data_IF_838717502812
#
_entry.id   IF_838717502812
#
_cell.length_a   1.000
_cell.length_b   1.000
_cell.length_c   1.000
_cell.angle_alpha   90.00
_cell.angle_beta   90.00
_cell.angle_gamma   90.00
#
_symmetry.space_group_name_H-M   'P 1'
#
loop_
_entity.id
_entity.type
_entity.pdbx_description
1 polymer ?
#
# COMPACT_ATOMS: atom_id res chain seq x y z
N UNK A 1 11.42 -21.78 -5.49
CA UNK A 1 11.56 -21.63 -6.41
C UNK A 1 10.38 -21.60 -6.61
N UNK A 2 9.19 -20.97 -7.03
CA UNK A 2 8.15 -21.61 -7.46
C UNK A 2 7.89 -22.15 -8.98
N UNK A 3 7.58 -23.17 -9.08
CA UNK A 3 6.99 -23.42 -10.75
C UNK A 3 6.09 -23.02 -11.29
N UNK A 4 6.39 -22.37 -12.39
CA UNK A 4 5.78 -22.11 -13.33
C UNK A 4 4.56 -22.33 -14.33
N UNK A 5 4.18 -23.16 -13.25
CA UNK A 5 2.86 -23.94 -13.72
C UNK A 5 1.83 -23.11 -12.87
N UNK A 6 0.89 -22.46 -13.07
CA UNK A 6 -0.27 -22.08 -12.76
C UNK A 6 -0.62 -23.79 -11.84
N UNK A 7 -0.96 -24.48 -12.69
CA UNK A 7 -1.71 -25.77 -11.84
C UNK A 7 -0.99 -26.06 -10.27
N UNK A 8 0.32 -26.43 -10.52
CA UNK A 8 1.13 -26.41 -9.60
C UNK A 8 1.49 -25.40 -8.24
N UNK A 9 0.95 -24.06 -8.45
CA UNK A 9 0.76 -23.08 -7.88
C UNK A 9 -0.45 -23.15 -7.38
N UNK A 10 -1.32 -23.49 -8.11
CA UNK A 10 -3.24 -23.31 -7.03
C UNK A 10 -2.89 -24.55 -6.87
N UNK A 11 -2.52 -25.20 -6.68
CA UNK A 11 -2.34 -26.62 -5.38
C UNK A 11 -1.79 -26.31 -4.52
N UNK A 12 -0.93 -25.48 -4.84
CA UNK A 12 0.34 -25.44 -3.35
C UNK A 12 -0.42 -24.38 -2.77
N UNK A 13 -1.29 -23.50 -2.94
CA UNK A 13 -1.96 -21.66 -2.33
C UNK A 13 -3.10 -22.89 -1.77
N UNK A 14 -4.22 -23.81 -2.12
CA UNK A 14 -4.86 -24.73 -1.62
C UNK A 14 -3.97 -25.18 -0.30
N UNK A 15 -3.33 -26.05 -0.17
CA UNK A 15 -2.52 -26.65 0.76
C UNK A 15 -1.96 -25.41 2.03
N UNK A 16 -1.47 -24.28 1.32
CA UNK A 16 -0.85 -23.66 2.04
C UNK A 16 -1.20 -22.36 2.74
N UNK A 17 -2.46 -21.73 2.03
CA UNK A 17 -2.89 -20.41 2.02
C UNK A 17 -4.30 -20.38 2.29
N UNK A 18 -5.02 -19.76 3.05
CA UNK A 18 -6.29 -19.56 3.29
C UNK A 18 -6.90 -18.27 2.98
N UNK A 19 -7.52 -17.90 2.41
CA UNK A 19 -8.30 -16.85 2.29
C UNK A 19 -9.60 -16.49 3.19
N UNK A 20 -9.74 -15.60 4.52
CA UNK A 20 -9.94 -15.32 5.39
C UNK A 20 -11.06 -14.18 4.67
N UNK A 21 -11.97 -14.33 4.07
CA UNK A 21 -13.11 -13.01 3.61
C UNK A 21 -14.18 -13.26 4.11
N UNK A 22 -14.99 -12.63 4.85
CA UNK A 22 -16.39 -12.23 6.13
C UNK A 22 -17.28 -12.28 4.31
N UNK A 23 -17.33 -11.72 3.53
CA UNK A 23 -17.93 -11.18 2.35
C UNK A 23 -17.88 -11.93 1.13
N UNK A 24 -16.89 -12.41 0.87
CA UNK A 24 -16.30 -12.56 -0.32
C UNK A 24 -16.52 -11.44 -1.58
N UNK A 25 -16.56 -10.57 -1.58
CA UNK A 25 -17.27 -9.22 -1.93
C UNK A 25 -15.83 -8.48 -2.93
N UNK A 26 -15.93 -8.10 -4.24
CA UNK A 26 -14.67 -7.89 -5.04
C UNK A 26 -14.81 -6.34 -4.93
N UNK A 27 -12.81 -6.28 -4.78
CA UNK A 27 -12.85 -4.59 -4.49
C UNK A 27 -11.94 -4.04 -5.53
N UNK A 28 -12.32 -2.98 -5.60
CA UNK A 28 -11.23 -2.34 -6.78
C UNK A 28 -9.73 -2.06 -6.68
N UNK A 29 -9.87 -1.22 -4.91
CA UNK A 29 -8.36 -0.92 -4.56
C UNK A 29 -8.12 -2.11 -3.30
N UNK A 30 -7.26 -3.21 -3.40
CA UNK A 30 -6.62 -4.27 -2.41
C UNK A 30 -5.81 -2.86 -1.60
N UNK A 31 -5.93 -2.64 -0.08
CA UNK A 31 -5.29 -1.90 0.84
C UNK A 31 -4.41 -3.04 1.58
N UNK A 32 -3.13 -3.48 1.28
CA UNK A 32 -2.25 -4.05 1.38
C UNK A 32 -1.51 -3.84 2.72
N UNK A 33 -0.95 -4.58 3.79
CA UNK A 33 0.06 -4.91 4.46
C UNK A 33 1.23 -5.31 4.06
N UNK A 34 2.43 -4.78 4.82
CA UNK A 34 3.66 -5.96 3.95
C UNK A 34 3.78 -7.33 5.54
N UNK A 35 2.75 -7.98 5.15
CA UNK A 35 2.94 -8.90 6.53
C UNK A 35 2.77 -10.30 6.23
N UNK A 36 3.11 -11.32 6.99
CA UNK A 36 3.63 -12.51 6.88
C UNK A 36 4.69 -12.47 5.25
N UNK A 37 4.11 -13.25 4.45
CA UNK A 37 4.55 -13.33 2.51
C UNK A 37 3.63 -12.89 1.98
N UNK A 38 3.88 -11.43 1.57
CA UNK A 38 3.40 -10.69 0.71
C UNK A 38 2.82 -10.93 -0.57
N UNK A 39 3.86 -12.09 -1.23
CA UNK A 39 3.91 -12.32 -2.38
C UNK A 39 3.15 -13.04 -2.53
N UNK A 40 2.10 -14.21 -1.39
CA UNK A 40 1.18 -15.22 -1.21
C UNK A 40 0.12 -14.15 -1.15
N UNK A 41 0.31 -13.33 -0.52
CA UNK A 41 -1.06 -12.45 -0.36
C UNK A 41 -1.34 -11.84 -2.10
N UNK A 42 -0.81 -11.13 -2.84
CA UNK A 42 -1.24 -10.75 -4.00
C UNK A 42 -1.58 -12.25 -4.94
N UNK A 43 -0.86 -13.32 -4.82
CA UNK A 43 -1.47 -14.31 -5.49
C UNK A 43 -2.80 -14.88 -5.57
N UNK A 44 -2.64 -15.12 -3.73
CA UNK A 44 -3.89 -15.54 -3.43
C UNK A 44 -5.30 -14.47 -3.49
N UNK A 45 -5.04 -13.65 -3.73
CA UNK A 45 -5.94 -12.30 -3.96
C UNK A 45 -6.28 -12.41 -5.54
N UNK A 46 -5.09 -12.52 -6.31
CA UNK A 46 -5.26 -12.21 -7.54
C UNK A 46 -5.77 -13.98 -8.09
N UNK A 47 -6.05 -14.61 -7.09
CA UNK A 47 -7.17 -15.91 -7.66
C UNK A 47 -8.29 -15.56 -7.94
N UNK A 48 -8.72 -15.02 -6.76
CA UNK A 48 -10.09 -14.34 -6.76
C UNK A 48 -11.00 -14.13 -8.05
N UNK A 49 -9.62 -13.88 -9.02
CA UNK A 49 -10.50 -13.59 -10.11
C UNK A 49 -10.26 -14.32 -10.88
N UNK A 50 -10.05 -15.39 -11.28
CA UNK A 50 -9.06 -16.52 -12.00
C UNK A 50 -10.42 -17.13 -12.93
N UNK A 51 -9.94 -16.63 -14.63
CA UNK A 51 -11.17 -16.73 -15.61
C UNK A 51 -12.00 -15.47 -15.62
N UNK A 52 -11.66 -14.57 -14.86
CA UNK A 52 -12.65 -13.24 -15.28
C UNK A 52 -12.29 -12.22 -16.03
N UNK A 53 -10.79 -12.44 -16.65
CA UNK A 53 -10.33 -11.00 -17.49
C UNK A 53 -9.78 -10.07 -16.64
N UNK A 54 -9.30 -10.48 -15.42
CA UNK A 54 -8.93 -8.77 -14.84
C UNK A 54 -7.47 -8.66 -14.99
N UNK A 55 -7.34 -7.13 -15.00
CA UNK A 55 -5.88 -7.00 -14.41
C UNK A 55 -5.81 -6.13 -13.12
N UNK A 56 -4.71 -6.96 -12.59
CA UNK A 56 -3.98 -6.29 -11.13
C UNK A 56 -2.66 -5.50 -11.57
N UNK A 57 -2.69 -4.19 -10.79
CA UNK A 57 -1.70 -3.05 -10.83
C UNK A 57 -1.06 -2.90 -9.52
N UNK A 58 0.03 -3.61 -9.13
CA UNK A 58 0.80 -3.40 -7.67
C UNK A 58 1.99 -2.64 -7.97
N UNK A 59 1.76 -1.09 -7.86
CA UNK A 59 2.68 -0.25 -6.98
C UNK A 59 3.52 -1.04 -6.12
N UNK A 60 5.11 -0.87 -6.44
CA UNK A 60 6.05 -0.80 -5.63
C UNK A 60 7.02 0.21 -5.27
N UNK A 61 7.97 0.26 -4.52
CA UNK A 61 8.67 0.83 -3.71
C UNK A 61 10.21 1.12 -4.76
N UNK A 62 10.31 -0.44 -5.01
CA UNK A 62 11.62 -0.44 -5.54
C UNK A 62 11.95 0.17 -7.30
N UNK A 63 12.90 -0.24 -7.57
CA UNK A 63 13.03 -0.02 -9.14
C UNK A 63 13.10 -1.23 -9.84
N UNK A 64 12.28 -1.52 -10.57
CA UNK A 64 11.89 -2.79 -11.54
C UNK A 64 13.21 -2.95 -12.46
N UNK A 65 13.73 -4.00 -12.17
CA UNK A 65 15.16 -4.21 -13.27
C UNK A 65 14.81 -5.28 -14.05
N UNK A 66 15.73 -5.41 -15.10
CA UNK A 66 15.23 -6.54 -16.16
C UNK A 66 14.85 -8.07 -15.53
N UNK A 67 15.81 -8.17 -14.07
CA UNK A 67 15.82 -9.29 -13.03
C UNK A 67 14.32 -9.45 -12.42
N UNK A 68 14.47 -8.65 -11.95
CA UNK A 68 13.22 -8.79 -11.30
C UNK A 68 11.71 -8.53 -11.75
N UNK A 69 12.01 -7.84 -12.73
CA UNK A 69 10.66 -8.00 -14.01
C UNK A 69 10.53 -9.39 -14.52
N UNK A 70 11.49 -10.13 -14.69
CA UNK A 70 11.18 -11.81 -14.71
C UNK A 70 10.74 -12.24 -13.96
N UNK A 71 11.35 -11.84 -12.69
CA UNK A 71 10.61 -12.85 -11.21
C UNK A 71 9.10 -12.65 -11.00
N UNK A 72 8.82 -11.50 -11.54
CA UNK A 72 7.20 -10.68 -10.87
C UNK A 72 6.22 -11.34 -12.36
N UNK A 73 6.70 -11.15 -13.54
CA UNK A 73 6.00 -12.35 -14.81
C UNK A 73 6.14 -13.89 -14.87
N UNK A 74 6.55 -14.44 -13.43
CA UNK A 74 6.74 -16.24 -13.51
C UNK A 74 5.48 -16.86 -13.52
N UNK A 75 4.51 -15.97 -12.76
CA UNK A 75 3.20 -16.88 -12.73
C UNK A 75 1.75 -16.45 -13.04
N UNK A 76 2.01 -17.33 -14.41
CA UNK A 76 0.35 -16.84 -15.21
C UNK A 76 -0.65 -17.26 -14.73
N UNK A 77 -1.35 -16.22 -13.88
CA UNK A 77 -2.80 -16.76 -13.72
C UNK A 77 -3.88 -16.51 -14.26
N UNK A 78 -4.57 -17.81 -14.93
CA UNK A 78 -5.72 -17.68 -16.24
C UNK A 78 -6.69 -16.81 -16.47
N UNK A 79 -6.61 -15.92 -16.99
CA UNK A 79 -7.70 -14.55 -17.06
C UNK A 79 -7.17 -13.75 -16.13
N UNK A 80 -6.29 -13.91 -15.48
CA UNK A 80 -5.76 -12.47 -14.37
C UNK A 80 -4.20 -12.04 -15.13
N UNK A 81 -4.05 -10.43 -15.16
CA UNK A 81 -2.37 -10.36 -15.68
C UNK A 81 -2.16 -9.72 -14.27
N UNK A 82 -1.41 -9.91 -13.41
CA UNK A 82 -0.76 -8.87 -12.58
C UNK A 82 0.63 -8.70 -13.11
N UNK A 83 0.73 -6.68 -13.07
CA UNK A 83 1.66 -6.25 -13.49
C UNK A 83 1.68 -5.49 -12.21
N UNK A 84 3.19 -5.40 -12.04
CA UNK A 84 4.31 -4.57 -11.14
C UNK A 84 4.58 -3.01 -11.72
N UNK A 85 4.87 -1.94 -10.51
CA UNK A 85 5.01 -0.97 -11.46
C UNK A 85 5.91 -0.29 -10.40
N UNK A 86 6.80 0.81 -10.59
CA UNK A 86 7.21 1.76 -9.36
C UNK A 86 6.47 2.92 -9.11
N UNK A 87 6.34 3.13 -7.85
CA UNK A 87 5.12 4.60 -7.63
C UNK A 87 5.99 5.29 -7.47
N UNK A 88 7.20 5.27 -8.01
CA UNK A 88 7.99 7.00 -7.87
C UNK A 88 8.13 7.21 -9.85
N UNK A 89 7.97 6.27 -10.81
CA UNK A 89 7.94 6.68 -12.17
C UNK A 89 7.14 7.68 -12.66
N UNK A 90 7.61 8.56 -13.19
CA UNK A 90 7.15 9.34 -13.81
C UNK A 90 5.74 8.86 -14.30
N UNK A 91 4.52 9.31 -13.88
CA UNK A 91 3.22 9.12 -14.57
C UNK A 91 2.94 7.74 -13.57
N UNK A 92 3.25 7.41 -12.53
CA UNK A 92 2.71 6.27 -11.88
C UNK A 92 1.10 6.47 -11.16
N UNK A 93 0.66 7.64 -10.29
CA UNK A 93 0.32 8.02 -10.17
C UNK A 93 -1.37 7.95 -11.24
N UNK A 94 -1.10 8.92 -12.20
CA UNK A 94 -2.12 8.74 -13.58
C UNK A 94 -2.38 7.30 -13.85
N UNK A 95 -1.46 6.37 -14.26
CA UNK A 95 -1.61 5.13 -14.51
C UNK A 95 -2.83 4.36 -13.40
N UNK A 96 -2.52 4.18 -12.07
CA UNK A 96 -3.01 4.06 -10.70
C UNK A 96 -4.18 4.51 -11.11
N UNK A 97 -4.62 6.08 -11.55
CA UNK A 97 -5.99 6.89 -11.54
C UNK A 97 -6.94 5.99 -12.83
N UNK A 98 -6.11 5.64 -13.52
CA UNK A 98 -6.59 5.17 -14.69
C UNK A 98 -7.35 3.58 -14.57
N UNK A 99 -6.64 3.01 -13.87
CA UNK A 99 -7.06 1.49 -13.30
C UNK A 99 -8.27 1.86 -12.76
N UNK A 100 -7.78 2.63 -11.55
CA UNK A 100 -9.05 2.53 -11.23
C UNK A 100 -10.21 3.20 -11.38
N UNK A 101 -10.78 3.93 -12.66
CA UNK A 101 -11.49 4.48 -13.37
C UNK A 101 -12.52 2.86 -14.34
N UNK A 102 -11.49 1.95 -15.13
CA UNK A 102 -11.77 0.73 -15.82
C UNK A 102 -12.53 -0.92 -14.76
N UNK A 103 -13.44 -1.29 -15.15
CA UNK A 103 -14.28 -2.20 -14.92
C UNK A 103 -13.51 -3.11 -14.22
N UNK A 104 -12.87 -4.06 -14.90
CA UNK A 104 -12.14 -5.01 -15.09
C UNK A 104 -10.66 -4.72 -14.51
N UNK A 105 -10.25 -3.91 -13.72
CA UNK A 105 -8.92 -3.66 -13.34
C UNK A 105 -9.06 -3.46 -11.75
N UNK A 106 -7.82 -4.04 -10.81
CA UNK A 106 -7.51 -3.91 -9.73
C UNK A 106 -6.52 -3.43 -9.67
N UNK A 107 -6.58 -2.72 -8.24
CA UNK A 107 -4.96 -1.69 -7.73
C UNK A 107 -5.09 -2.34 -6.36
N UNK A 108 -3.67 -3.32 -6.38
CA UNK A 108 -3.33 -3.54 -4.63
C UNK A 108 -2.12 -2.61 -4.20
N UNK A 109 -2.59 -1.64 -3.43
CA UNK A 109 -1.20 -0.78 -3.04
C UNK A 109 -1.15 -1.30 -1.59
N UNK A 110 0.21 -1.30 -1.02
CA UNK A 110 0.91 -1.60 -0.01
C UNK A 110 1.07 -0.23 0.72
N UNK A 111 0.00 -0.39 1.85
CA UNK A 111 -0.53 1.33 2.32
C UNK A 111 0.44 1.25 3.66
N UNK A 112 1.18 0.40 4.14
CA UNK A 112 2.07 0.34 5.50
C UNK A 112 3.81 0.82 5.07
N UNK A 113 3.72 1.34 4.55
CA UNK A 113 4.61 2.00 4.01
C UNK A 113 5.11 3.30 5.25
N UNK A 114 6.32 3.52 5.60
CA UNK A 114 6.91 4.57 6.76
C UNK A 114 7.16 5.58 5.47
N UNK A 115 7.66 6.66 6.33
CA UNK A 115 8.13 7.87 5.82
C UNK A 115 9.55 7.51 4.83
N UNK A 116 10.19 7.30 5.37
CA UNK A 116 11.43 6.26 5.23
C UNK A 116 11.46 4.81 4.83
N UNK A 117 12.23 4.21 3.92
CA UNK A 117 12.71 3.35 3.74
C UNK A 117 13.94 3.49 3.30
N UNK A 118 14.77 2.20 3.60
CA UNK A 118 16.07 2.43 3.31
C UNK A 118 17.09 4.01 3.47
N UNK A 119 16.91 5.06 4.15
CA UNK A 119 16.66 6.33 3.77
C UNK A 119 16.07 7.51 2.74
N UNK A 120 15.42 6.33 1.61
CA UNK A 120 14.79 7.13 0.66
C UNK A 120 13.05 7.52 1.08
N UNK A 121 12.93 8.88 0.79
CA UNK A 121 11.14 9.36 1.09
C UNK A 121 10.51 8.69 -0.02
N UNK A 122 9.78 7.73 0.88
CA UNK A 122 8.01 7.30 0.55
C UNK A 122 7.33 8.30 -0.39
N UNK A 123 7.55 9.26 -0.79
CA UNK A 123 6.48 10.01 -1.28
C UNK A 123 5.71 10.98 0.09
N UNK A 124 3.73 10.97 -0.75
CA UNK A 124 3.30 11.47 -0.07
C UNK A 124 2.64 10.27 1.15
N UNK A 125 3.61 11.16 2.16
CA UNK A 125 2.89 10.57 3.26
C UNK A 125 1.84 11.66 4.18
N UNK A 126 0.52 10.84 4.82
CA UNK A 126 0.18 12.01 5.52
C UNK A 126 0.04 11.42 7.01
N UNK A 127 -0.39 12.58 7.97
CA UNK A 127 -0.57 12.38 8.79
C UNK A 127 -1.28 11.77 9.55
N UNK A 128 -1.08 10.47 11.22
CA UNK A 128 -1.93 9.67 11.16
C UNK A 128 -1.88 9.48 12.59
N UNK A 129 -2.95 8.68 13.28
CA UNK A 129 -2.26 8.51 15.35
C UNK A 129 -2.06 6.98 14.58
N UNK A 130 -0.93 6.73 15.49
CA UNK A 130 -0.53 5.36 15.18
C UNK A 130 -0.03 4.67 16.57
N UNK A 131 -0.49 3.76 17.18
CA UNK A 131 -0.84 3.12 18.42
C UNK A 131 -0.32 4.35 19.89
N UNK A 132 -1.27 5.13 19.31
CA UNK A 132 -1.67 6.18 20.32
C UNK A 132 -1.04 7.28 19.88
N UNK A 133 0.06 7.70 19.19
CA UNK A 133 0.85 8.58 18.86
C UNK A 133 1.14 9.48 17.22
N UNK A 134 1.46 10.31 17.16
CA UNK A 134 1.12 11.09 15.74
C UNK A 134 2.38 10.48 14.82
N UNK A 135 2.03 10.05 14.00
CA UNK A 135 2.57 9.69 12.76
C UNK A 135 2.40 10.03 11.59
N UNK A 136 3.36 9.24 10.29
CA UNK A 136 2.92 9.72 9.35
C UNK A 136 2.74 8.13 8.51
N UNK A 137 2.14 8.09 7.85
CA UNK A 137 1.97 6.47 6.89
C UNK A 137 1.48 7.17 5.17
N UNK A 138 1.91 6.05 4.52
CA UNK A 138 1.66 6.19 2.58
C UNK A 138 -0.19 5.89 2.76
N UNK A 139 -0.52 7.09 2.81
CA UNK A 139 -2.34 7.25 2.56
C UNK A 139 -2.58 7.99 1.49
N UNK A 140 -1.66 8.49 0.58
CA UNK A 140 -1.97 9.18 -0.85
C UNK A 140 -3.06 8.64 -1.88
N UNK A 141 -2.93 7.38 -1.80
CA UNK A 141 -3.74 6.50 -2.96
C UNK A 141 -5.36 6.71 -2.46
N UNK A 142 -5.96 7.35 -1.12
CA UNK A 142 -6.69 6.96 -0.57
C UNK A 142 -7.59 7.83 -1.02
N UNK A 143 -6.67 9.25 -1.11
CA UNK A 143 -7.67 10.82 -1.98
C UNK A 143 -8.13 10.18 -3.37
N UNK A 144 -7.27 9.16 -4.54
CA UNK A 144 -7.84 8.86 -5.66
C UNK A 144 -8.86 7.87 -5.67
N UNK A 145 -8.68 7.08 -4.44
CA UNK A 145 -9.89 6.15 -4.32
C UNK A 145 -11.28 7.03 -3.46
N UNK A 146 -11.35 7.86 -3.04
CA UNK A 146 -12.41 8.71 -2.10
C UNK A 146 -13.56 9.37 -3.47
N UNK A 147 -12.73 9.78 -4.77
CA UNK A 147 -13.03 10.70 -5.46
C UNK A 147 -13.92 9.92 -6.33
N UNK A 148 -13.42 8.63 -6.37
CA UNK A 148 -14.41 7.52 -7.76
C UNK A 148 -15.43 6.76 -6.86
N UNK A 149 -15.29 6.73 -5.88
CA UNK A 149 -16.52 5.88 -5.01
C UNK A 149 -16.03 4.26 -4.75
N UNK A 150 -14.88 4.06 -5.08
CA UNK A 150 -14.79 2.82 -5.34
C UNK A 150 -14.71 1.85 -4.00
N UNK A 151 -15.18 0.69 -4.72
CA UNK A 151 -14.79 -0.61 -3.43
C UNK A 151 -13.42 -0.69 -2.97
N UNK A 152 -13.53 -0.55 -1.79
CA UNK A 152 -11.73 -1.15 -1.23
C UNK A 152 -11.90 -2.45 -0.02
N UNK A 153 -10.74 -2.54 0.13
CA UNK A 153 -10.74 -3.91 1.21
C UNK A 153 -9.53 -3.34 1.83
N UNK A 154 -8.76 -3.94 2.69
CA UNK A 154 -7.64 -3.90 3.63
C UNK A 154 -7.61 -5.35 3.12
N UNK A 155 -6.05 -5.25 3.50
CA UNK A 155 -5.37 -7.12 3.39
C UNK A 155 -4.53 -7.20 3.98
N UNK A 156 -4.38 -8.58 4.84
CA UNK A 156 -3.04 -8.23 5.57
C UNK A 156 -2.77 -10.52 5.49
N UNK A 157 -1.56 -10.59 5.58
CA UNK A 157 -1.15 -12.16 5.71
C UNK A 157 -0.43 -12.38 7.21
N UNK A 158 -0.96 -13.79 7.69
CA UNK A 158 -0.09 -14.44 8.71
C UNK A 158 -0.06 -15.59 8.36
N UNK A 159 1.39 -15.70 9.04
CA UNK A 159 1.56 -17.46 9.21
C UNK A 159 1.05 -18.04 10.54
N UNK A 160 0.73 -18.72 10.42
CA UNK A 160 -0.07 -20.03 12.25
C UNK A 160 1.00 -20.69 12.06
N UNK A 161 2.27 -21.07 13.08
CA UNK A 161 2.91 -21.88 13.08
C UNK A 161 2.08 -23.05 13.73
N UNK A 162 1.14 -22.79 14.49
CA UNK A 162 0.22 -24.44 14.87
C UNK A 162 -0.66 -25.04 13.65
N UNK A 163 -0.71 -24.33 12.47
CA UNK A 163 -1.46 -25.21 11.47
C UNK A 163 -0.14 -25.59 10.17
N UNK A 164 0.73 -24.60 10.17
CA UNK A 164 1.64 -24.43 9.05
C UNK A 164 1.22 -23.84 7.58
N UNK A 165 0.58 -23.07 8.08
CA UNK A 165 -0.78 -22.10 7.04
C UNK A 165 -0.56 -20.70 6.87
N UNK A 166 -1.17 -19.88 5.85
CA UNK A 166 -0.92 -18.43 5.35
C UNK A 166 -2.44 -18.57 5.96
N UNK A 167 -2.56 -17.52 6.37
CA UNK A 167 -3.86 -16.87 6.28
C UNK A 167 -3.98 -15.49 5.78
N UNK A 168 -4.56 -15.33 4.43
CA UNK A 168 -4.91 -13.68 4.06
C UNK A 168 -6.43 -13.38 4.67
N UNK A 169 -6.03 -12.21 5.53
CA UNK A 169 -7.17 -11.44 6.13
C UNK A 169 -7.96 -10.47 5.37
N UNK A 170 -9.00 -10.46 4.82
CA UNK A 170 -9.66 -8.82 4.23
C UNK A 170 -10.50 -8.71 5.58
N UNK A 171 -10.95 -7.24 4.72
CA UNK A 171 -11.88 -6.65 5.69
C UNK A 171 -12.57 -5.26 4.77
N UNK A 172 -13.52 -5.35 4.21
CA UNK A 172 -14.35 -4.58 3.66
C UNK A 172 -13.55 -2.85 4.80
N UNK A 173 -13.65 -2.23 3.80
CA UNK A 173 -13.71 -0.88 4.24
C UNK A 173 -15.06 0.19 4.21
N UNK A 174 -15.31 0.79 5.46
CA UNK A 174 -16.63 1.25 5.69
C UNK A 174 -16.87 2.58 5.41
N UNK A 175 -15.78 3.48 6.02
CA UNK A 175 -15.62 4.87 5.49
C UNK A 175 -15.50 5.53 4.32
N UNK A 176 -15.86 6.51 4.28
CA UNK A 176 -16.26 7.70 3.23
C UNK A 176 -15.69 8.63 3.00
N UNK A 177 -14.90 9.16 4.18
CA UNK A 177 -14.15 10.31 4.72
C UNK A 177 -12.76 9.65 4.97
N UNK A 178 -11.90 11.12 4.20
CA UNK A 178 -10.44 10.29 4.42
C UNK A 178 -9.75 10.14 5.87
N UNK A 179 -10.68 11.01 6.67
CA UNK A 179 -10.25 10.20 8.18
C UNK A 179 -10.67 9.14 8.70
N UNK A 180 -11.63 8.70 8.11
CA UNK A 180 -12.20 7.30 9.04
C UNK A 180 -11.88 6.30 8.19
N UNK A 181 -11.54 6.34 6.92
CA UNK A 181 -10.38 4.97 5.73
C UNK A 181 -9.58 5.28 6.38
N UNK A 182 -8.69 6.31 7.17
CA UNK A 182 -7.37 6.22 7.95
C UNK A 182 -7.25 5.60 9.33
N UNK A 183 -8.57 5.52 9.90
CA UNK A 183 -8.67 5.30 10.96
C UNK A 183 -8.49 3.57 10.96
N UNK A 184 -9.80 3.28 9.95
CA UNK A 184 -10.08 2.11 9.58
C UNK A 184 -8.71 1.19 9.17
N UNK A 185 -7.52 1.68 8.10
CA UNK A 185 -6.66 1.32 8.29
C UNK A 185 -5.42 1.23 8.96
N UNK A 186 -5.33 1.92 9.78
CA UNK A 186 -4.18 1.89 10.99
C UNK A 186 -4.83 1.19 11.88
N UNK A 187 -6.31 0.90 12.53
CA UNK A 187 -6.68 -0.31 13.12
C UNK A 187 -6.93 -1.37 12.85
N UNK A 188 -7.08 -1.73 11.30
CA UNK A 188 -6.51 -2.72 11.23
C UNK A 188 -5.12 -3.60 11.62
N UNK A 189 -4.27 -2.88 10.87
CA UNK A 189 -2.58 -2.64 11.07
C UNK A 189 -2.62 -2.83 12.50
N UNK A 190 -2.76 -1.87 13.11
CA UNK A 190 -2.70 -2.58 15.14
C UNK A 190 -3.14 -3.66 15.33
N UNK A 191 -4.27 -3.77 15.44
CA UNK A 191 -4.86 -5.19 15.41
C UNK A 191 -4.17 -6.70 15.20
N UNK A 192 -3.47 -6.14 13.72
CA UNK A 192 -2.39 -7.25 12.99
C UNK A 192 -1.46 -7.56 13.86
N UNK A 193 -0.63 -6.31 14.20
CA UNK A 193 0.86 -5.88 15.03
C UNK A 193 0.28 -6.29 16.61
N UNK A 194 -0.52 -6.38 16.97
CA UNK A 194 -0.50 -6.70 18.61
C UNK A 194 -0.74 -8.35 18.78
N UNK A 195 -1.07 -8.67 17.62
CA UNK A 195 -1.05 -10.53 17.89
C UNK A 195 0.02 -11.13 17.47
N UNK A 196 0.77 -10.13 16.35
CA UNK A 196 2.25 -10.65 15.83
C UNK A 196 2.97 -9.93 14.94
N UNK A 197 3.68 -9.32 16.12
CA UNK A 197 4.33 -8.27 15.18
C UNK A 197 5.71 -8.56 14.56
N UNK A 198 6.18 -9.58 15.03
CA UNK A 198 7.45 -10.34 14.19
C UNK A 198 7.18 -10.63 12.63
N UNK A 199 5.49 -10.88 12.44
CA UNK A 199 5.47 -11.03 10.75
C UNK A 199 5.10 -9.94 10.33
N UNK A 200 5.37 -8.59 10.95
CA UNK A 200 5.34 -7.30 10.40
C UNK A 200 6.49 -6.89 9.81
N UNK A 201 6.61 -6.54 8.55
CA UNK A 201 7.82 -6.32 7.88
C UNK A 201 8.61 -5.17 8.06
N UNK A 202 8.12 -3.97 8.88
CA UNK A 202 8.51 -2.64 9.16
C UNK A 202 8.94 -2.59 11.09
N UNK A 203 8.21 -3.71 11.68
CA UNK A 203 8.30 -4.02 13.08
C UNK A 203 9.83 -3.20 13.54
N UNK A 204 10.80 -3.93 13.16
CA UNK A 204 12.69 -3.42 13.29
C UNK A 204 12.93 -1.85 12.80
N UNK A 205 11.74 -1.05 12.21
CA UNK A 205 11.96 0.39 11.71
C UNK A 205 10.80 0.89 12.28
N UNK A 206 9.83 0.82 13.24
CA UNK A 206 8.43 1.32 14.00
C UNK A 206 8.78 2.75 14.19
N UNK A 207 9.84 3.20 14.74
CA UNK A 207 10.41 4.67 14.47
C UNK A 207 10.17 6.13 13.62
N UNK A 208 10.18 4.55 12.15
CA UNK A 208 10.74 5.64 10.93
C UNK A 208 8.77 6.24 10.88
N UNK A 209 8.31 5.79 11.72
CA UNK A 209 6.43 6.73 11.16
C UNK A 209 6.58 7.44 12.11
N UNK A 210 7.20 7.43 13.14
CA UNK A 210 7.38 9.00 14.21
C UNK A 210 7.97 9.94 13.82
N UNK A 211 9.06 10.21 12.81
CA UNK A 211 9.89 10.48 12.14
C UNK A 211 9.28 11.61 11.31
N UNK A 212 9.38 13.25 11.21
CA UNK A 212 8.65 14.41 10.54
C UNK A 212 9.24 13.97 8.96
N UNK A 213 8.47 13.94 8.10
CA UNK A 213 8.64 13.97 6.72
C UNK A 213 9.56 15.52 6.48
N UNK A 214 10.35 15.07 6.06
CA UNK A 214 11.91 16.28 5.33
C UNK A 214 11.44 17.23 4.52
N UNK A 215 10.69 16.48 3.10
CA UNK A 215 9.82 17.91 2.87
C UNK A 215 9.31 18.73 3.42
N UNK A 216 8.26 17.83 4.90
CA UNK A 216 7.23 19.22 5.17
C UNK A 216 8.04 19.99 5.69
N UNK A 217 9.58 20.00 6.20
CA UNK A 217 10.03 20.46 7.05
C UNK A 217 10.90 21.32 5.80
N UNK A 218 11.21 20.65 4.96
CA UNK A 218 11.75 22.28 4.10
C UNK A 218 11.23 23.09 3.80
N UNK A 219 9.57 22.51 2.97
CA UNK A 219 8.18 23.22 2.67
C UNK A 219 8.23 24.38 3.71
N UNK A 220 7.87 24.14 5.12
CA UNK A 220 8.00 25.11 5.70
C UNK A 220 8.84 25.81 5.95
N UNK A 221 10.25 25.82 5.94
CA UNK A 221 11.20 26.38 6.26
C UNK A 221 11.30 27.41 4.63
N UNK A 222 10.62 27.13 3.69
CA UNK A 222 10.86 27.71 2.31
C UNK A 222 9.59 28.91 2.21
N UNK A 223 8.27 28.57 3.20
CA UNK A 223 7.14 28.79 3.21
C UNK A 223 7.72 30.65 4.09
N UNK A 224 8.64 30.00 5.02
CA UNK A 224 8.89 30.64 6.36
C UNK A 224 10.06 31.82 6.20
N UNK A 225 10.63 31.55 5.02
CA UNK A 225 11.87 31.94 4.26
C UNK A 225 11.55 33.12 3.23
N UNK A 226 10.15 32.98 2.87
CA UNK A 226 9.30 33.96 1.35
C UNK A 226 8.55 34.72 2.50
N UNK A 227 7.75 34.55 3.58
CA UNK A 227 7.31 35.41 4.35
C UNK A 227 8.40 36.37 5.02
N UNK A 228 9.29 35.99 5.39
CA UNK A 228 10.81 36.75 5.75
C UNK A 228 10.90 37.87 4.53
N UNK A 229 11.01 37.29 3.52
CA UNK A 229 11.31 37.96 2.18
C UNK A 229 9.89 39.17 2.25
N UNK A 230 8.86 38.95 2.15
CA UNK A 230 7.92 39.44 1.92
C UNK A 230 7.75 40.49 3.34
N UNK A 231 7.88 40.41 3.94
CA UNK A 231 7.98 41.26 5.63
C UNK A 231 9.31 42.13 5.41
N UNK A 232 10.78 41.76 5.19
CA UNK A 232 11.33 42.70 5.16
C UNK A 232 11.29 43.30 3.61
N UNK A 233 11.19 43.23 2.41
CA UNK A 233 10.51 44.24 1.44
C UNK A 233 9.56 45.27 1.65
N UNK A 234 8.47 45.27 2.92
CA UNK A 234 7.53 45.65 3.24
C UNK A 234 7.83 46.28 4.30
N UNK A 235 9.05 46.16 5.22
CA UNK A 235 8.92 47.11 6.02
C UNK A 235 10.66 48.11 6.38
N UNK A 236 11.18 47.63 5.39
CA UNK A 236 12.70 48.04 4.97
C UNK A 236 12.42 49.49 3.62
N UNK A 237 11.30 48.87 3.35
CA UNK A 237 10.96 50.78 2.16
C UNK A 237 10.40 51.88 3.04
N UNK A 238 10.74 51.94 4.50
CA UNK A 238 10.07 52.84 5.35
C UNK A 238 11.43 53.92 5.94
N UNK A 239 12.96 53.54 5.59
CA UNK A 239 13.84 53.54 5.87
C UNK A 239 15.06 53.83 5.42
N UNK A 240 14.81 54.23 3.97
CA UNK A 240 15.87 55.24 2.86
C UNK A 240 14.96 56.72 2.75
#
# INVERSE_FOLDING_TARGET
MFSHDWKTVSALLEKVCHLSDPNLTQAKLLLCTHTGDYWLTILTLARQYQGMDYDFLVPIFEEITEENARNYNLIAIPGVRVSFININAPGALIKIARYLREPNKVVAVFYDLPCYVAGNLTGAVEPVTFFNKKGHMTTGIIKLAIKRAVCMKLVSNRYNEASRKFTVTTAAVIGRQQHEINHEMVGFLERYVRETPWQWHFISTLDTYYHFPLIALHRKNEKEMRHFTVLNNKYRRSYD
#
